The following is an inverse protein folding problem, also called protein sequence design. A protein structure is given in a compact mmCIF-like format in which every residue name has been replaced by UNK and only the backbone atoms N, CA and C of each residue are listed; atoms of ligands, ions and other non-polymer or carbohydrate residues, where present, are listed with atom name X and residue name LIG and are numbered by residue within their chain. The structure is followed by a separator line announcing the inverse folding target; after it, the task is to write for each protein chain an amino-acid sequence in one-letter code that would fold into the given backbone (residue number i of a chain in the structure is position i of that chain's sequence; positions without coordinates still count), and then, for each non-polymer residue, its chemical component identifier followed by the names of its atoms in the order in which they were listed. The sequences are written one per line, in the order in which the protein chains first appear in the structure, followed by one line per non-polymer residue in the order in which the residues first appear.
data_IF_321343360763
#
_entry.id   IF_321343360763
#
_cell.length_a   1.000
_cell.length_b   1.000
_cell.length_c   1.000
_cell.angle_alpha   90.00
_cell.angle_beta   90.00
_cell.angle_gamma   90.00
#
_symmetry.space_group_name_H-M   'P 1'
#
loop_
_entity.id
_entity.type
_entity.pdbx_description
1 polymer ?
#
# COMPACT_ATOMS: atom_id res chain seq x y z
N UNK A 1 14.99 -41.91 -10.97
CA UNK A 1 14.46 -40.86 -10.21
C UNK A 1 15.28 -39.53 -9.75
N UNK A 2 13.94 -38.54 -9.77
CA UNK A 2 14.08 -37.53 -9.84
C UNK A 2 15.06 -36.52 -8.62
N UNK A 3 16.29 -35.87 -8.84
CA UNK A 3 17.13 -35.28 -8.20
C UNK A 3 15.72 -34.41 -7.19
N UNK A 4 16.31 -34.03 -5.72
CA UNK A 4 15.95 -33.58 -4.84
C UNK A 4 15.45 -31.96 -4.96
N UNK A 5 16.58 -31.71 -5.72
CA UNK A 5 16.21 -30.13 -6.18
C UNK A 5 14.94 -30.15 -7.38
N UNK A 6 15.14 -30.92 -8.38
CA UNK A 6 13.90 -31.06 -9.04
C UNK A 6 12.80 -31.58 -8.56
N UNK A 7 12.35 -31.89 -7.97
CA UNK A 7 11.01 -32.38 -6.62
C UNK A 7 10.73 -30.97 -6.15
N UNK A 8 11.60 -30.49 -5.33
CA UNK A 8 11.47 -28.99 -5.19
C UNK A 8 10.75 -28.15 -5.87
N UNK A 9 11.71 -28.12 -7.11
CA UNK A 9 11.23 -26.93 -7.94
C UNK A 9 9.57 -27.29 -8.91
N UNK A 10 9.58 -28.44 -9.50
CA UNK A 10 8.50 -29.03 -9.91
C UNK A 10 7.22 -29.17 -9.07
N UNK A 11 7.41 -29.29 -7.82
CA UNK A 11 6.15 -30.11 -7.16
C UNK A 11 5.93 -29.03 -6.08
N UNK A 12 6.75 -28.69 -4.91
CA UNK A 12 6.51 -28.03 -3.90
C UNK A 12 6.38 -26.36 -3.95
N UNK A 13 7.19 -25.98 -4.74
CA UNK A 13 7.13 -24.49 -5.74
C UNK A 13 5.46 -23.98 -6.29
N UNK A 14 5.23 -24.81 -7.07
CA UNK A 14 3.87 -24.40 -7.54
C UNK A 14 2.58 -24.68 -6.97
N UNK A 15 2.93 -25.86 -5.66
CA UNK A 15 1.70 -26.39 -4.75
C UNK A 15 2.13 -25.25 -3.61
N UNK A 16 2.84 -24.42 -3.09
CA UNK A 16 2.66 -23.13 -2.31
C UNK A 16 3.03 -22.26 -2.85
N UNK A 17 2.34 -22.27 -4.35
CA UNK A 17 2.00 -20.68 -5.00
C UNK A 17 1.19 -19.87 -3.89
N UNK A 18 0.09 -20.52 -3.53
CA UNK A 18 -0.95 -19.79 -2.82
C UNK A 18 -0.27 -19.35 -1.26
N UNK A 19 0.77 -19.82 -0.57
CA UNK A 19 1.46 -19.16 0.59
C UNK A 19 2.26 -17.66 0.27
N UNK A 20 3.01 -18.95 -1.01
CA UNK A 20 4.10 -17.16 -1.48
C UNK A 20 3.20 -16.04 -1.90
N UNK A 21 1.88 -16.37 -2.53
CA UNK A 21 1.45 -14.94 -2.69
C UNK A 21 0.93 -14.05 -1.37
N UNK A 22 0.23 -14.99 -0.40
CA UNK A 22 0.33 -14.56 0.66
C UNK A 22 1.23 -13.62 1.73
N UNK A 23 2.33 -14.40 1.82
CA UNK A 23 3.51 -13.54 1.83
C UNK A 23 3.91 -12.45 1.00
N UNK A 24 3.84 -12.70 0.00
CA UNK A 24 4.00 -11.29 -1.16
C UNK A 24 3.25 -10.18 -0.68
N UNK A 25 2.32 -10.27 -0.28
CA UNK A 25 1.28 -9.39 -0.07
C UNK A 25 1.46 -8.82 1.07
N UNK A 26 1.40 -9.69 2.10
CA UNK A 26 2.20 -9.31 3.84
C UNK A 26 3.48 -8.15 3.57
N UNK A 27 4.38 -8.63 3.22
CA UNK A 27 5.43 -7.87 3.07
C UNK A 27 5.42 -6.97 1.81
N UNK A 28 4.88 -6.79 0.77
CA UNK A 28 4.29 -5.96 -0.12
C UNK A 28 3.69 -4.71 0.45
N UNK A 29 2.54 -4.97 1.24
CA UNK A 29 1.52 -3.69 2.08
C UNK A 29 2.42 -3.17 2.79
N UNK A 30 3.04 -4.15 4.17
CA UNK A 30 4.59 -3.98 4.96
C UNK A 30 4.99 -3.05 4.43
N UNK A 31 5.68 -3.27 3.11
CA UNK A 31 6.83 -2.19 2.93
C UNK A 31 6.27 -0.49 1.91
N UNK A 32 5.20 -1.10 1.71
CA UNK A 32 4.09 0.20 0.93
C UNK A 32 3.58 1.06 2.13
N UNK A 33 3.23 0.62 3.46
CA UNK A 33 3.31 1.39 4.61
C UNK A 33 4.55 1.92 5.23
N UNK A 34 6.12 1.44 5.16
CA UNK A 34 7.07 1.57 5.47
C UNK A 34 7.59 3.04 5.56
N UNK A 35 7.02 3.93 5.93
CA UNK A 35 7.13 5.73 6.07
C UNK A 35 8.33 5.93 7.13
N UNK A 36 7.55 5.47 8.47
CA UNK A 36 8.65 5.63 9.18
C UNK A 36 10.00 5.77 9.68
N UNK A 37 10.54 4.19 8.87
CA UNK A 37 12.17 4.23 8.92
C UNK A 37 12.78 5.09 8.09
N UNK A 38 11.89 5.11 6.75
CA UNK A 38 12.58 6.41 5.66
C UNK A 38 12.39 8.00 6.36
N UNK A 39 11.48 8.44 7.52
CA UNK A 39 11.64 10.06 8.01
C UNK A 39 12.66 9.90 9.06
N UNK A 40 12.98 9.04 9.23
CA UNK A 40 14.37 8.93 10.06
C UNK A 40 16.01 8.75 9.88
N UNK A 41 15.81 8.41 8.85
CA UNK A 41 17.03 7.95 7.98
C UNK A 41 17.26 8.99 7.05
N UNK A 42 15.99 9.04 5.71
CA UNK A 42 16.60 9.64 4.71
C UNK A 42 16.63 11.63 5.18
N UNK A 43 17.07 12.32 4.65
CA UNK A 43 17.77 13.37 4.97
C UNK A 43 17.24 14.03 3.89
N UNK A 44 17.65 13.42 2.23
CA UNK A 44 17.30 13.96 1.23
C UNK A 44 15.50 13.86 0.40
N UNK A 45 15.13 14.94 0.29
CA UNK A 45 13.63 14.11 -0.11
C UNK A 45 13.28 13.97 -1.51
N UNK A 46 14.79 13.50 -2.29
CA UNK A 46 14.70 12.98 -3.73
C UNK A 46 14.71 11.52 -2.95
N UNK A 47 14.86 10.90 -1.81
CA UNK A 47 15.05 9.28 -1.58
C UNK A 47 13.73 9.26 -0.78
N UNK A 48 12.56 10.07 -1.15
CA UNK A 48 11.18 9.51 -0.17
C UNK A 48 10.30 8.78 -0.86
N UNK A 49 9.88 7.84 -0.36
CA UNK A 49 8.49 7.10 -0.96
C UNK A 49 7.15 7.44 -1.14
N UNK A 50 6.98 7.73 -1.91
CA UNK A 50 5.20 8.04 -1.73
C UNK A 50 4.27 8.05 -1.03
N UNK A 51 4.63 6.96 0.01
CA UNK A 51 3.65 7.25 1.23
C UNK A 51 4.51 8.48 2.32
N UNK A 52 5.35 8.71 2.57
CA UNK A 52 5.78 9.10 3.03
C UNK A 52 5.67 11.31 2.19
N UNK A 53 5.90 11.30 1.18
CA UNK A 53 5.08 12.59 0.69
C UNK A 53 3.80 12.86 0.49
N UNK A 54 3.05 11.42 0.50
CA UNK A 54 1.65 11.79 0.81
C UNK A 54 1.16 12.17 2.05
N UNK A 55 2.34 11.82 3.29
CA UNK A 55 1.69 11.72 4.64
C UNK A 55 2.06 13.47 4.80
N UNK A 56 3.05 14.06 4.26
CA UNK A 56 3.65 15.26 4.64
C UNK A 56 2.61 16.39 3.64
N UNK A 57 2.05 16.19 3.13
CA UNK A 57 0.88 16.96 1.92
C UNK A 57 -0.08 16.88 3.04
N UNK A 58 -0.91 15.94 3.56
CA UNK A 58 -1.63 15.63 4.34
C UNK A 58 -1.40 16.56 5.71
N UNK A 59 -0.16 16.12 6.14
CA UNK A 59 -0.25 17.13 7.44
C UNK A 59 0.02 18.59 7.06
N UNK A 60 0.43 19.08 5.98
CA UNK A 60 0.05 20.30 5.79
C UNK A 60 -1.48 21.02 5.43
N UNK A 61 -1.99 20.16 4.61
CA UNK A 61 -3.50 20.33 4.62
C UNK A 61 -4.42 20.57 6.27
N UNK A 62 -3.83 19.80 7.00
CA UNK A 62 -4.28 19.48 8.12
C UNK A 62 -3.97 20.86 8.88
N UNK A 63 -2.53 21.24 8.95
CA UNK A 63 -2.55 22.23 9.46
C UNK A 63 -2.85 24.22 9.13
N UNK A 64 -3.42 24.01 7.92
CA UNK A 64 -4.10 24.79 7.03
C UNK A 64 -5.22 25.08 7.81
N UNK A 65 -5.96 23.76 7.94
CA UNK A 65 -7.65 23.72 8.63
C UNK A 65 -7.36 24.29 10.12
N UNK A 66 -6.03 23.81 10.94
CA UNK A 66 -6.13 24.62 11.83
C UNK A 66 -6.17 26.37 11.73
N UNK A 67 -5.35 26.75 11.26
CA UNK A 67 -4.92 27.97 11.31
C UNK A 67 -5.47 28.62 10.50
N UNK A 68 -6.82 28.40 10.57
CA UNK A 68 -7.49 29.20 9.43
C UNK A 68 -8.69 29.89 10.11
N UNK A 69 -8.62 29.64 11.79
CA UNK A 69 -9.38 30.44 12.64
C UNK A 69 -9.34 32.20 12.71
N UNK A 70 -8.82 32.48 12.16
CA UNK A 70 -8.06 34.19 12.15
C UNK A 70 -8.71 34.71 10.58
N UNK A 71 -9.59 34.02 9.59
CA UNK A 71 -9.31 34.24 8.60
C UNK A 71 -10.99 34.94 8.21
N UNK A 72 -11.14 35.90 7.06
CA UNK A 72 -12.60 36.36 6.73
C UNK A 72 -13.48 34.96 6.01
N UNK A 73 -14.58 34.63 6.47
CA UNK A 73 -15.83 33.35 6.66
C UNK A 73 -15.55 33.20 5.13
N UNK A 74 -15.38 34.21 3.85
CA UNK A 74 -15.20 33.32 2.46
C UNK A 74 -13.95 32.49 2.42
N UNK A 75 -12.72 33.12 2.32
CA UNK A 75 -11.29 32.55 2.71
C UNK A 75 -11.52 31.65 3.34
N UNK A 76 -11.64 31.20 5.08
CA UNK A 76 -12.11 29.98 5.37
C UNK A 76 -12.88 29.19 4.89
N UNK A 77 -13.72 29.27 3.99
CA UNK A 77 -14.46 28.29 3.41
C UNK A 77 -14.00 27.53 2.34
N UNK A 78 -12.92 28.43 1.90
CA UNK A 78 -12.14 28.12 0.48
C UNK A 78 -11.28 27.25 0.77
N UNK A 79 -10.53 27.56 1.39
CA UNK A 79 -9.59 26.96 2.21
C UNK A 79 -9.60 25.62 2.76
N UNK A 80 -10.70 25.82 3.86
CA UNK A 80 -11.75 24.16 4.26
C UNK A 80 -11.85 23.41 2.47
N UNK A 81 -12.08 23.44 1.79
CA UNK A 81 -12.59 23.00 0.53
C UNK A 81 -11.74 22.55 -0.26
N UNK A 82 -10.53 23.37 0.01
CA UNK A 82 -9.09 22.97 -0.94
C UNK A 82 -8.30 21.86 -0.02
N UNK A 83 -8.52 21.87 1.17
CA UNK A 83 -7.69 20.94 2.16
C UNK A 83 -8.17 19.39 1.83
N UNK A 84 -9.80 19.72 2.11
CA UNK A 84 -10.65 18.41 1.87
C UNK A 84 -10.04 17.71 0.60
N UNK A 85 -10.28 18.59 -0.63
CA UNK A 85 -10.15 17.93 -1.94
C UNK A 85 -8.21 17.40 -2.21
N UNK A 86 -7.53 17.93 -1.28
CA UNK A 86 -6.27 17.30 -0.79
C UNK A 86 -6.20 16.12 -0.61
N UNK A 87 -7.33 16.13 1.17
CA UNK A 87 -6.79 15.37 1.57
C UNK A 87 -7.93 13.86 0.81
N UNK A 88 -8.75 14.11 0.20
CA UNK A 88 -9.51 12.82 -0.47
C UNK A 88 -8.52 12.15 -1.72
N UNK A 89 -7.98 13.44 -2.20
CA UNK A 89 -7.14 13.04 -3.24
C UNK A 89 -5.67 11.90 -3.04
N UNK A 90 -5.16 12.18 -1.91
CA UNK A 90 -3.88 12.27 -1.43
C UNK A 90 -4.40 10.18 -1.08
N UNK A 91 -5.52 10.24 -0.32
CA UNK A 91 -5.98 8.66 0.34
C UNK A 91 -6.40 7.75 -0.80
N UNK A 92 -7.02 8.62 -2.40
CA UNK A 92 -7.13 7.43 -3.40
C UNK A 92 -5.43 7.10 -4.32
N UNK A 93 -4.72 8.09 -4.28
CA UNK A 93 -3.42 7.86 -5.33
C UNK A 93 -2.96 6.62 -3.98
N UNK A 94 -2.51 6.99 -2.76
CA UNK A 94 -2.42 5.86 -1.48
C UNK A 94 -2.72 4.57 -2.27
N UNK A 95 -4.41 4.33 -2.21
CA UNK A 95 -4.67 3.00 -2.17
C UNK A 95 -4.78 2.70 -3.75
N UNK A 96 -4.75 3.34 -4.58
CA UNK A 96 -4.34 2.74 -6.54
C UNK A 96 -3.71 1.39 -6.15
N UNK A 97 -2.26 1.86 -6.26
CA UNK A 97 -1.62 0.45 -6.01
C UNK A 97 -2.10 -0.88 -5.29
N UNK A 98 -2.61 -1.15 -3.76
CA UNK A 98 -2.82 -1.96 -3.30
C UNK A 98 -4.17 -2.38 -3.98
N UNK A 99 -5.22 -1.48 -5.09
CA UNK A 99 -6.29 -2.25 -5.61
C UNK A 99 -5.58 -2.73 -7.00
N UNK A 100 -4.73 -2.07 -7.18
CA UNK A 100 -3.95 -3.00 -9.22
C UNK A 100 -3.24 -4.31 -8.55
N UNK A 101 -2.74 -4.31 -7.50
CA UNK A 101 -2.27 -5.31 -7.07
C UNK A 101 -3.43 -6.73 -6.63
N UNK A 102 -4.65 -5.93 -5.96
CA UNK A 102 -5.47 -7.34 -5.76
C UNK A 102 -5.88 -8.30 -6.38
N UNK A 103 -6.36 -7.85 -8.09
CA UNK A 103 -6.37 -9.06 -8.94
C UNK A 103 -5.35 -10.26 -9.71
N UNK A 104 -4.20 -9.28 -9.28
CA UNK A 104 -2.82 -10.26 -9.26
C UNK A 104 -3.02 -11.42 -8.17
N UNK A 105 -3.32 -11.13 -7.39
CA UNK A 105 -3.10 -12.02 -5.66
C UNK A 105 -4.33 -12.89 -6.01
N UNK A 106 -5.64 -12.34 -6.07
CA UNK A 106 -6.60 -13.13 -6.11
C UNK A 106 -6.70 -14.23 -7.29
N UNK A 107 -6.02 -14.42 -8.21
CA UNK A 107 -5.48 -15.34 -8.85
C UNK A 107 -5.04 -16.19 -8.52
N UNK A 108 -3.93 -16.19 -7.79
CA UNK A 108 -3.36 -17.12 -7.22
C UNK A 108 -3.97 -17.43 -5.61
N UNK A 109 -4.77 -16.63 -5.19
CA UNK A 109 -5.57 -17.57 -3.98
C UNK A 109 -6.02 -18.23 -4.40
N UNK A 110 -7.39 -18.41 -4.98
CA UNK A 110 -8.39 -18.99 -5.81
C UNK A 110 -7.85 -20.65 -5.95
N UNK A 111 -6.48 -20.51 -6.53
CA UNK A 111 -6.16 -21.87 -7.60
C UNK A 111 -5.46 -22.49 -6.27
N UNK A 112 -5.11 -21.98 -5.60
CA UNK A 112 -4.47 -23.03 -3.90
C UNK A 112 -5.59 -23.07 -3.06
N UNK A 113 -6.58 -22.47 -3.05
CA UNK A 113 -7.80 -22.85 -1.98
C UNK A 113 -8.32 -23.98 -2.57
N UNK A 114 -8.45 -24.25 -4.04
CA UNK A 114 -9.01 -25.09 -5.71
C UNK A 114 -8.42 -26.50 -5.00
N UNK A 115 -7.13 -26.96 -4.68
CA UNK A 115 -5.98 -27.93 -4.75
C UNK A 115 -6.30 -28.23 -3.50
N UNK A 116 -6.32 -27.47 -2.47
CA UNK A 116 -6.91 -27.96 -0.69
C UNK A 116 -7.40 -28.38 -0.70
N UNK A 117 -8.88 -27.85 -1.32
CA UNK A 117 -10.35 -28.54 -0.74
C UNK A 117 -10.87 -29.81 -1.39
N UNK A 118 -9.91 -29.97 -2.77
CA UNK A 118 -10.16 -31.66 -3.16
C UNK A 118 -9.78 -32.65 -2.66
N UNK A 119 -8.98 -32.58 -1.07
CA UNK A 119 -8.80 -33.92 -0.56
C UNK A 119 -9.35 -33.87 1.17
N UNK A 120 -10.83 -33.91 0.64
CA UNK A 120 -11.89 -34.64 1.65
C UNK A 120 -12.37 -35.41 1.03
#
# INVERSE_FOLDING_TARGET
GCSPFGTFLRVVMPLSGAIIAVMALFFGVARWNSYFGEMIFFRDRQLYSLQLFLREILIIAQFSEENTSNADAITMAEQLRISSIIKYATMIVATIPLIVAYPFIQRYFVKGVLIGSIKG
#
